data_IF_443413266986
#
_entry.id   IF_443413266986
#
_cell.length_a   1.000
_cell.length_b   1.000
_cell.length_c   1.000
_cell.angle_alpha   90.00
_cell.angle_beta   90.00
_cell.angle_gamma   90.00
#
_symmetry.space_group_name_H-M   'P 1'
#
loop_
_entity.id
_entity.type
_entity.pdbx_description
1 polymer ?
#
# COMPACT_ATOMS: atom_id res chain seq x y z
N UNK A 1 19.07 -4.72 9.38
CA UNK A 1 18.77 -5.30 10.14
C UNK A 1 17.98 -4.78 11.57
N UNK A 2 17.70 -3.44 11.42
CA UNK A 2 17.25 -3.00 12.72
C UNK A 2 15.95 -2.97 12.02
N UNK A 3 15.42 -2.27 11.10
CA UNK A 3 14.37 -1.85 9.94
C UNK A 3 13.43 -3.12 9.83
N UNK A 4 13.57 -4.02 9.75
CA UNK A 4 13.28 -5.51 9.65
C UNK A 4 12.64 -6.37 11.31
N UNK A 5 13.09 -6.04 12.22
CA UNK A 5 12.94 -5.67 13.45
C UNK A 5 11.98 -4.63 14.08
N UNK A 6 11.98 -3.50 13.59
CA UNK A 6 10.88 -2.62 13.99
C UNK A 6 9.60 -2.93 13.28
N UNK A 7 9.59 -3.30 11.96
CA UNK A 7 8.75 -3.92 11.15
C UNK A 7 7.98 -4.85 11.77
N UNK A 8 8.80 -6.14 12.86
CA UNK A 8 7.91 -7.20 12.87
C UNK A 8 7.34 -6.70 14.76
N UNK A 9 7.81 -5.58 15.37
CA UNK A 9 7.31 -5.40 16.72
C UNK A 9 6.28 -4.40 16.18
N UNK A 10 6.09 -3.96 15.08
CA UNK A 10 4.89 -2.89 14.76
C UNK A 10 3.90 -4.18 14.40
N UNK A 11 4.54 -5.12 13.94
CA UNK A 11 3.61 -6.15 13.31
C UNK A 11 2.76 -7.32 14.14
N UNK A 12 3.61 -7.32 15.22
CA UNK A 12 3.35 -8.50 16.44
C UNK A 12 2.99 -7.88 17.65
N UNK A 13 3.05 -6.90 18.21
CA UNK A 13 2.35 -6.78 19.41
C UNK A 13 2.07 -4.72 19.45
N UNK A 14 2.59 -4.11 19.02
CA UNK A 14 2.03 -2.67 19.40
C UNK A 14 1.33 -2.02 18.26
N UNK A 15 0.43 -2.59 17.54
CA UNK A 15 -0.39 -2.02 16.84
C UNK A 15 -1.63 -1.70 16.68
N UNK A 16 -1.62 -2.11 18.62
CA UNK A 16 -2.93 -1.74 18.91
C UNK A 16 -2.94 -0.19 19.72
N UNK A 17 -1.72 0.48 20.08
CA UNK A 17 -1.74 1.36 20.23
C UNK A 17 -0.82 2.34 19.65
N UNK A 18 -0.71 2.53 18.56
CA UNK A 18 -0.30 3.36 17.42
C UNK A 18 -1.09 4.78 17.74
N UNK A 19 -0.41 5.98 18.25
CA UNK A 19 -0.70 7.01 18.28
C UNK A 19 -1.66 7.54 16.76
N UNK A 20 -2.63 8.14 16.33
CA UNK A 20 -3.20 8.21 15.63
C UNK A 20 -3.41 9.87 15.42
N UNK A 21 -3.02 10.64 14.24
CA UNK A 21 -3.03 12.31 14.24
C UNK A 21 -3.56 12.29 13.04
N UNK A 22 -3.44 13.17 12.73
CA UNK A 22 -3.98 14.26 11.09
C UNK A 22 -2.49 13.92 10.10
N UNK A 23 -2.88 13.10 9.08
CA UNK A 23 -2.04 13.01 8.16
C UNK A 23 -2.17 13.72 6.89
N UNK A 24 -1.10 14.38 6.50
CA UNK A 24 -1.38 15.19 4.64
C UNK A 24 -1.35 14.02 3.71
N UNK A 25 -2.05 13.26 3.13
CA UNK A 25 -1.46 12.47 2.16
C UNK A 25 -0.74 12.77 1.37
N UNK A 26 -0.96 13.90 0.47
CA UNK A 26 0.19 14.16 -0.65
C UNK A 26 1.47 14.43 -0.69
N UNK A 27 1.27 14.77 0.77
CA UNK A 27 3.45 15.02 0.93
C UNK A 27 3.16 13.36 1.57
N UNK A 28 3.14 12.68 2.65
CA UNK A 28 3.79 11.32 2.22
C UNK A 28 3.69 10.46 0.85
N UNK A 29 2.58 10.59 0.06
CA UNK A 29 2.69 9.60 -1.35
C UNK A 29 3.69 10.34 -2.15
N UNK A 30 4.30 11.69 -1.95
CA UNK A 30 5.11 12.17 -2.84
C UNK A 30 6.46 11.55 -1.90
N UNK A 31 7.06 11.16 -1.01
CA UNK A 31 7.72 11.02 -0.23
C UNK A 31 7.81 9.26 -0.54
N UNK A 32 7.32 8.43 -0.02
CA UNK A 32 6.78 7.01 -0.55
C UNK A 32 7.64 6.73 -1.94
N UNK A 33 6.89 7.72 -3.04
CA UNK A 33 6.97 7.28 -4.37
C UNK A 33 8.65 7.82 -4.98
N UNK A 34 9.09 8.86 -4.37
CA UNK A 34 10.55 9.22 -4.26
C UNK A 34 11.31 8.01 -3.89
N UNK A 35 11.42 7.44 -2.77
CA UNK A 35 12.17 6.56 -2.33
C UNK A 35 11.54 5.04 -3.65
N UNK A 36 10.41 4.58 -3.65
CA UNK A 36 9.77 3.46 -4.13
C UNK A 36 10.41 3.65 -5.97
N UNK A 37 10.87 4.96 -6.86
CA UNK A 37 11.29 5.40 -7.99
C UNK A 37 12.61 4.79 -7.68
N UNK A 38 13.45 5.06 -6.92
CA UNK A 38 14.96 4.84 -6.66
C UNK A 38 15.07 3.34 -6.83
N UNK A 39 14.25 2.86 -6.56
CA UNK A 39 14.06 0.89 -6.67
C UNK A 39 13.82 0.50 -7.91
N UNK A 40 12.17 1.11 -8.21
CA UNK A 40 12.51 1.12 -9.85
C UNK A 40 12.94 0.92 -10.87
N UNK A 41 13.71 1.64 -10.83
CA UNK A 41 14.90 2.09 -11.68
C UNK A 41 15.72 0.74 -11.94
N UNK A 42 15.90 -0.32 -10.72
CA UNK A 42 16.73 -1.77 -11.07
C UNK A 42 15.56 -2.44 -11.51
N UNK A 43 14.27 -2.43 -12.07
CA UNK A 43 13.91 -3.40 -12.35
C UNK A 43 12.80 -2.82 -13.94
N UNK A 44 13.52 -1.63 -14.60
CA UNK A 44 13.11 -0.75 -15.23
C UNK A 44 11.82 -0.44 -14.76
N UNK A 45 11.36 -0.27 -13.79
CA UNK A 45 9.59 0.04 -13.53
C UNK A 45 9.56 1.47 -13.15
N UNK A 46 8.52 1.80 -13.91
CA UNK A 46 8.01 3.47 -13.34
C UNK A 46 7.07 3.52 -12.23
N UNK A 47 7.30 4.14 -11.31
CA UNK A 47 6.29 4.58 -10.46
C UNK A 47 6.10 6.30 -10.53
N UNK A 48 4.56 6.37 -10.99
CA UNK A 48 3.79 7.63 -10.80
C UNK A 48 3.24 7.75 -9.72
N UNK A 49 2.62 9.24 -9.28
CA UNK A 49 2.12 9.47 -8.17
C UNK A 49 0.68 10.21 -8.95
N UNK A 50 -0.43 10.00 -8.53
CA UNK A 50 -1.52 10.51 -9.00
C UNK A 50 -2.07 11.73 -7.51
N UNK A 51 -2.04 12.66 -7.60
CA UNK A 51 -2.49 13.59 -6.41
C UNK A 51 -3.42 14.80 -6.57
N UNK A 52 -4.29 14.42 -5.83
CA UNK A 52 -5.97 15.49 -6.01
C UNK A 52 -5.48 17.19 -5.92
N UNK A 53 -5.84 18.09 -5.97
CA UNK A 53 -5.39 19.27 -5.98
C UNK A 53 -5.65 19.90 -4.70
N UNK A 54 -6.72 19.23 -3.91
CA UNK A 54 -6.28 20.23 -2.46
C UNK A 54 -6.15 18.62 -1.95
N UNK A 55 -5.08 18.54 -0.62
CA UNK A 55 -4.14 17.54 0.10
C UNK A 55 -5.39 17.08 0.86
N UNK A 56 -5.98 16.08 0.71
CA UNK A 56 -6.69 15.16 1.84
C UNK A 56 -5.66 14.54 2.82
N UNK A 57 -6.67 14.51 4.19
CA UNK A 57 -5.93 14.68 5.49
C UNK A 57 -6.69 13.08 6.00
N UNK A 58 -6.08 12.44 6.13
CA UNK A 58 -6.70 11.31 6.45
C UNK A 58 -6.12 11.19 8.24
N UNK A 59 -6.83 10.70 9.33
CA UNK A 59 -6.60 10.26 10.48
C UNK A 59 -6.17 8.74 10.31
N UNK A 60 -4.74 8.90 10.90
CA UNK A 60 -4.08 7.62 10.91
C UNK A 60 -2.58 7.59 11.63
N UNK A 61 -1.67 7.01 11.22
CA UNK A 61 -0.23 7.24 11.98
C UNK A 61 0.80 7.67 10.37
N UNK A 62 1.60 8.56 10.62
CA UNK A 62 2.30 8.18 9.48
C UNK A 62 3.41 7.15 9.45
N UNK A 63 3.73 7.27 10.05
CA UNK A 63 5.20 5.86 9.83
C UNK A 63 4.46 4.58 9.16
N UNK A 64 3.30 4.39 9.94
CA UNK A 64 2.43 2.62 9.79
C UNK A 64 2.29 3.10 8.49
N UNK A 65 1.81 4.14 7.83
CA UNK A 65 1.08 4.44 6.52
C UNK A 65 2.05 4.58 5.46
N UNK A 66 3.42 4.82 6.03
CA UNK A 66 4.76 5.36 5.01
C UNK A 66 5.15 3.75 5.11
N UNK A 67 5.36 2.68 5.67
CA UNK A 67 5.56 1.59 6.15
C UNK A 67 4.87 0.91 4.72
N UNK A 68 3.45 0.69 5.03
CA UNK A 68 2.81 0.22 4.25
C UNK A 68 2.43 0.40 2.70
N UNK A 69 2.70 1.59 2.60
CA UNK A 69 2.95 2.14 1.21
C UNK A 69 3.99 1.74 0.36
N UNK A 70 5.08 1.78 0.92
CA UNK A 70 6.06 1.75 0.40
C UNK A 70 6.30 0.38 0.35
N UNK A 71 6.28 -0.49 1.16
CA UNK A 71 5.59 -1.82 0.98
C UNK A 71 4.93 -2.42 -0.37
N UNK A 72 4.21 -1.67 -0.53
CA UNK A 72 2.98 -2.39 -2.10
C UNK A 72 3.59 -1.50 -3.12
N UNK A 73 4.51 -0.52 -3.01
CA UNK A 73 5.23 0.11 -4.32
C UNK A 73 6.13 -0.74 -4.38
N UNK A 74 7.32 -1.10 -3.90
CA UNK A 74 8.06 -2.43 -4.12
C UNK A 74 7.66 -3.49 -4.45
N UNK A 75 6.68 -4.23 -3.90
CA UNK A 75 5.77 -5.46 -3.83
C UNK A 75 5.43 -5.33 -5.35
N UNK A 76 4.79 -4.49 -5.87
CA UNK A 76 4.40 -4.06 -7.16
C UNK A 76 4.99 -4.00 -8.16
N UNK A 77 6.92 -3.29 -8.13
CA UNK A 77 7.53 -3.00 -8.71
C UNK A 77 8.01 -4.57 -9.15
N UNK A 78 8.23 -5.15 -8.15
CA UNK A 78 8.85 -6.57 -8.24
C UNK A 78 8.37 -7.26 -9.05
N UNK A 79 6.87 -7.48 -8.89
CA UNK A 79 5.89 -8.22 -9.65
C UNK A 79 5.44 -7.85 -11.03
N UNK A 80 5.75 -6.72 -11.58
CA UNK A 80 5.31 -6.16 -12.68
C UNK A 80 6.26 -7.20 -13.13
N UNK A 81 7.50 -7.72 -13.20
CA UNK A 81 8.80 -8.41 -13.82
C UNK A 81 8.45 -9.64 -14.11
N UNK A 82 7.10 -10.17 -13.94
CA UNK A 82 7.81 -12.03 -13.76
C UNK A 82 6.50 -12.26 -15.19
N UNK A 83 6.40 -11.63 -16.21
CA UNK A 83 5.92 -11.58 -17.40
C UNK A 83 6.40 -11.46 -18.53
N UNK A 84 5.89 -12.07 -19.61
CA UNK A 84 6.72 -11.87 -21.21
C UNK A 84 5.40 -10.77 -21.71
N UNK A 85 6.05 -9.37 -21.19
CA UNK A 85 5.35 -8.22 -21.85
C UNK A 85 5.79 -7.64 -22.57
N UNK A 86 6.13 -7.79 -24.27
CA UNK A 86 6.80 -6.96 -25.11
C UNK A 86 6.92 -5.38 -24.39
N UNK A 87 8.45 -5.43 -24.00
CA UNK A 87 9.09 -3.80 -24.15
C UNK A 87 7.50 -2.65 -24.22
N UNK A 88 6.34 -2.45 -23.26
CA UNK A 88 6.18 -1.35 -23.08
C UNK A 88 6.37 -0.83 -21.45
N UNK A 89 7.30 0.36 -20.88
CA UNK A 89 7.39 0.98 -19.89
C UNK A 89 6.75 0.49 -18.40
N UNK A 90 7.29 -0.56 -18.12
CA UNK A 90 5.80 -0.91 -16.46
C UNK A 90 5.99 0.24 -15.67
N UNK A 91 4.78 0.32 -15.83
CA UNK A 91 3.78 1.95 -14.66
C UNK A 91 3.26 1.21 -13.46
N UNK A 92 4.31 1.53 -12.17
CA UNK A 92 3.30 1.43 -10.89
C UNK A 92 2.57 2.81 -10.49
N UNK A 93 1.25 2.94 -10.22
CA UNK A 93 0.29 3.97 -9.90
C UNK A 93 0.33 4.24 -8.40
N UNK A 94 0.59 5.29 -7.88
CA UNK A 94 -0.14 5.70 -6.49
C UNK A 94 -1.46 6.94 -6.78
N UNK A 95 -2.14 6.16 -6.27
CA UNK A 95 -3.25 7.54 -6.47
C UNK A 95 -3.81 7.62 -5.07
N UNK A 96 -3.99 9.12 -5.20
CA UNK A 96 -4.54 9.53 -3.93
C UNK A 96 -6.53 10.16 -4.17
N UNK A 97 -7.03 9.67 -3.53
CA UNK A 97 -8.35 9.82 -3.48
C UNK A 97 -8.87 10.86 -2.40
N UNK A 98 -9.64 11.80 -3.18
CA UNK A 98 -10.30 13.12 -2.32
C UNK A 98 -11.34 12.23 -1.25
N UNK A 99 -11.82 13.22 -0.41
CA UNK A 99 -12.69 12.70 0.94
C UNK A 99 -13.94 12.34 0.54
N UNK A 100 -14.82 10.80 0.78
CA UNK A 100 -15.69 10.73 0.19
C UNK A 100 -16.24 10.20 0.80
N UNK A 101 -17.60 10.27 1.62
CA UNK A 101 -18.41 9.74 2.45
C UNK A 101 -17.50 9.72 3.86
N UNK A 102 -17.01 11.31 4.20
CA UNK A 102 -16.11 10.68 5.35
C UNK A 102 -14.85 10.09 5.11
N UNK A 103 -14.15 9.63 3.97
CA UNK A 103 -12.99 8.69 3.67
C UNK A 103 -12.44 9.25 2.71
N UNK A 104 -11.10 8.91 2.87
CA UNK A 104 -10.12 9.22 1.98
C UNK A 104 -9.53 7.81 1.52
N UNK A 105 -8.82 7.68 0.04
CA UNK A 105 -8.50 6.32 -0.16
C UNK A 105 -6.84 6.72 -1.24
N UNK A 106 -6.27 5.60 -0.94
CA UNK A 106 -4.98 5.52 -1.27
C UNK A 106 -5.08 4.12 -1.73
N UNK A 107 -4.80 4.09 -3.30
CA UNK A 107 -4.74 3.00 -4.52
C UNK A 107 -3.45 2.67 -4.38
N UNK A 108 -2.23 1.82 -5.04
CA UNK A 108 -1.47 1.31 -5.35
C UNK A 108 -2.03 0.20 -6.93
N UNK A 109 -1.58 0.81 -7.72
CA UNK A 109 -2.21 -0.24 -9.33
C UNK A 109 -0.88 -0.25 -9.90
N UNK A 110 -0.76 -1.65 -10.55
CA UNK A 110 0.07 -2.23 -11.14
C UNK A 110 -0.74 -2.67 -12.30
N UNK A 111 0.16 -3.21 -13.01
CA UNK A 111 -0.18 -3.97 -14.91
C UNK A 111 0.38 -4.83 -14.88
N UNK A 112 1.11 -5.36 -14.02
CA UNK A 112 1.64 -6.82 -13.81
C UNK A 112 0.45 -7.79 -14.31
N UNK A 113 1.11 -8.76 -14.01
CA UNK A 113 0.14 -10.50 -14.38
C UNK A 113 -0.44 -10.36 -13.03
N UNK A 114 -1.41 -10.30 -13.15
CA UNK A 114 -2.40 -10.40 -11.75
C UNK A 114 -2.45 -11.82 -10.66
N UNK A 115 -1.76 -11.30 -9.49
CA UNK A 115 -1.77 -11.76 -8.35
C UNK A 115 -2.86 -12.51 -7.58
N UNK A 116 -2.82 -13.94 -7.58
CA UNK A 116 -4.01 -14.11 -6.46
C UNK A 116 -4.45 -13.68 -4.87
N UNK A 117 -4.44 -12.60 -5.09
CA UNK A 117 -4.00 -11.94 -3.75
C UNK A 117 -4.98 -12.32 -2.93
N UNK A 118 -6.18 -12.34 -3.43
CA UNK A 118 -7.41 -12.87 -2.27
C UNK A 118 -7.23 -14.57 -1.57
N UNK A 119 -6.52 -15.25 -2.58
CA UNK A 119 -5.98 -17.03 -2.13
C UNK A 119 -4.82 -16.87 -1.27
N UNK A 120 -3.88 -15.71 -1.52
CA UNK A 120 -2.25 -15.41 -0.94
C UNK A 120 -3.01 -14.93 0.84
N UNK A 121 -4.13 -14.41 0.84
CA UNK A 121 -4.76 -13.41 2.18
C UNK A 121 -5.17 -14.80 2.67
N UNK A 122 -6.30 -16.10 2.34
CA UNK A 122 -6.93 -16.67 2.72
C UNK A 122 -5.24 -17.85 3.44
N UNK A 123 -4.36 -18.02 2.84
CA UNK A 123 -3.46 -18.96 2.72
C UNK A 123 -2.18 -18.28 3.81
N UNK A 124 -2.01 -16.77 3.96
CA UNK A 124 -1.73 -16.26 5.27
C UNK A 124 -2.28 -16.45 6.70
N UNK A 125 -3.47 -16.39 6.56
CA UNK A 125 -4.81 -16.17 7.59
C UNK A 125 -4.90 -17.91 8.02
N UNK A 126 -4.55 -19.12 7.37
CA UNK A 126 -4.45 -20.51 7.65
C UNK A 126 -3.31 -21.42 7.50
N UNK A 127 -2.41 -21.32 8.40
CA UNK A 127 -1.05 -21.35 8.10
C UNK A 127 -1.02 -23.40 8.38
N UNK A 128 -2.20 -24.08 8.61
CA UNK A 128 -2.08 -25.42 8.57
C UNK A 128 -2.59 -25.95 6.77
N UNK A 129 -2.78 -24.91 5.82
CA UNK A 129 -2.63 -25.57 4.19
C UNK A 129 -1.28 -26.15 3.71
N UNK A 130 -1.12 -27.44 3.88
CA UNK A 130 0.29 -27.75 3.26
C UNK A 130 0.34 -28.16 1.57
N UNK A 131 0.43 -26.81 1.17
CA UNK A 131 0.05 -26.14 -0.05
C UNK A 131 1.80 -26.39 -0.65
N UNK A 132 2.16 -26.99 -1.81
CA UNK A 132 3.59 -26.36 -2.09
C UNK A 132 4.19 -25.57 -2.87
N UNK A 133 2.98 -24.80 -3.71
CA UNK A 133 2.67 -23.35 -4.66
C UNK A 133 3.52 -22.63 -3.50
N UNK A 134 3.98 -22.14 -2.45
CA UNK A 134 4.59 -21.35 -1.78
C UNK A 134 6.11 -20.42 -1.49
N UNK A 135 6.51 -21.31 -2.80
CA UNK A 135 8.09 -20.79 -3.09
C UNK A 135 8.47 -19.26 -3.29
N UNK A 136 7.65 -18.41 -3.93
CA UNK A 136 7.38 -17.28 -4.68
C UNK A 136 6.86 -15.93 -4.08
N UNK A 137 5.56 -16.31 -3.14
CA UNK A 137 4.71 -15.02 -2.73
C UNK A 137 4.83 -14.84 -1.17
N UNK A 138 5.81 -15.04 -1.02
CA UNK A 138 5.80 -15.28 1.10
C UNK A 138 6.12 -13.62 1.62
N UNK A 139 6.87 -12.86 0.33
CA UNK A 139 7.25 -11.75 1.03
C UNK A 139 6.17 -10.72 0.59
N UNK A 140 5.08 -10.64 -0.46
CA UNK A 140 3.85 -10.00 -0.59
C UNK A 140 2.39 -10.61 0.20
N UNK A 141 2.71 -12.03 0.62
CA UNK A 141 1.67 -12.10 1.80
C UNK A 141 1.86 -11.54 3.10
N UNK A 142 3.24 -11.56 3.57
CA UNK A 142 3.66 -11.17 4.61
C UNK A 142 3.16 -9.04 4.91
N UNK A 143 4.00 -8.42 3.60
CA UNK A 143 3.67 -7.37 3.57
C UNK A 143 2.11 -6.65 3.86
N UNK A 144 1.12 -7.64 3.15
CA UNK A 144 -0.12 -7.69 3.23
C UNK A 144 -0.94 -7.75 4.47
N UNK A 145 -0.21 -8.89 5.23
CA UNK A 145 -0.89 -9.45 6.30
C UNK A 145 -0.79 -7.94 7.37
N UNK A 146 0.58 -7.85 7.20
CA UNK A 146 1.17 -6.79 8.26
C UNK A 146 0.36 -5.15 8.07
N UNK A 147 -0.05 -5.12 6.64
CA UNK A 147 -0.96 -3.79 6.10
C UNK A 147 -2.31 -4.37 6.43
N UNK A 148 -2.80 -4.85 6.55
CA UNK A 148 -4.39 -5.19 7.18
C UNK A 148 -4.53 -5.17 8.63
N UNK A 149 -3.49 -5.36 9.22
CA UNK A 149 -3.24 -5.19 10.93
C UNK A 149 -3.17 -4.21 11.00
N UNK A 150 -2.19 -3.05 10.34
CA UNK A 150 -1.83 -1.64 10.39
C UNK A 150 -3.36 -0.84 10.10
N UNK A 151 -3.64 -0.95 8.78
CA UNK A 151 -5.35 -0.57 8.60
C UNK A 151 -6.42 -0.91 9.57
N UNK A 152 -6.21 -2.07 10.66
CA UNK A 152 -7.08 -2.17 11.05
C UNK A 152 -6.97 -1.26 12.41
N UNK A 153 -5.68 -1.86 12.93
CA UNK A 153 -4.91 -0.35 14.04
C UNK A 153 -5.41 1.27 14.03
N UNK A 154 -5.83 1.41 12.62
CA UNK A 154 -5.88 2.64 12.44
C UNK A 154 -7.12 2.80 12.10
N UNK A 155 -8.45 1.75 12.42
CA UNK A 155 -9.71 1.72 11.74
C UNK A 155 -10.02 2.16 10.27
N UNK A 156 -9.43 1.61 10.09
CA UNK A 156 -9.01 1.81 7.88
C UNK A 156 -9.39 0.24 7.43
N UNK A 157 -9.21 0.38 6.44
CA UNK A 157 -9.94 -0.71 5.15
C UNK A 157 -8.80 -1.26 4.21
N UNK A 158 -8.30 -2.52 4.16
CA UNK A 158 -7.77 -2.57 3.32
C UNK A 158 -8.65 -3.85 1.93
N UNK A 159 -9.14 -3.47 0.75
CA UNK A 159 -8.96 -4.12 -0.18
C UNK A 159 -8.45 -4.32 -1.18
N UNK A 160 -8.49 -5.64 -2.06
CA UNK A 160 -7.98 -6.36 -2.94
C UNK A 160 -8.39 -6.26 -3.80
N UNK A 161 -8.19 -5.57 -5.49
CA UNK A 161 -9.41 -6.24 -6.79
C UNK A 161 -8.25 -6.67 -7.82
N UNK A 162 -8.84 -6.83 -8.54
CA UNK A 162 -8.28 -7.53 -9.97
C UNK A 162 -8.58 -6.78 -11.39
N UNK A 163 -7.67 -6.07 -11.92
CA UNK A 163 -7.91 -5.35 -12.77
C UNK A 163 -8.60 -5.92 -14.26
N UNK A 164 -9.60 -5.95 -14.77
CA UNK A 164 -10.16 -6.66 -15.84
C UNK A 164 -8.79 -6.44 -17.12
N UNK A 165 -7.87 -5.90 -17.08
CA UNK A 165 -6.77 -5.84 -18.17
C UNK A 165 -5.34 -6.38 -17.56
N UNK A 166 -5.58 -6.83 -16.39
CA UNK A 166 -4.73 -7.32 -15.76
C UNK A 166 -3.98 -6.60 -14.89
N UNK A 167 -3.09 -6.98 -13.66
CA UNK A 167 -2.34 -6.07 -13.15
C UNK A 167 -3.91 -6.33 -11.79
N UNK A 168 -3.53 -5.05 -10.67
CA UNK A 168 -3.71 -5.60 -8.95
C UNK A 168 -4.24 -3.69 -9.13
N UNK A 169 -5.18 -3.87 -7.74
CA UNK A 169 -5.34 -2.71 -7.14
C UNK A 169 -5.47 -3.36 -5.70
N UNK A 170 -4.66 -2.77 -5.08
CA UNK A 170 -4.13 -2.80 -3.82
C UNK A 170 -5.38 -1.27 -3.25
N UNK A 171 -6.35 -1.01 -2.34
CA UNK A 171 -7.28 0.43 -1.75
C UNK A 171 -7.07 0.11 -0.42
N UNK A 172 -6.38 1.55 0.42
CA UNK A 172 -6.66 1.34 1.79
C UNK A 172 -7.74 2.67 1.80
N UNK A 173 -8.09 2.54 3.00
CA UNK A 173 -9.09 3.66 3.27
C UNK A 173 -9.37 3.94 4.42
N UNK A 174 -9.27 5.10 4.66
CA UNK A 174 -8.61 6.22 6.06
C UNK A 174 -10.09 6.93 6.71
N UNK A 175 -10.50 6.96 7.81
CA UNK A 175 -10.78 8.30 7.92
C UNK A 175 -10.70 9.18 7.50
N UNK A 176 -11.68 10.37 6.76
CA UNK A 176 -11.13 12.02 6.73
C UNK A 176 -11.29 12.27 8.13
N UNK A 177 -9.73 13.17 8.25
CA UNK A 177 -9.29 14.34 9.50
C UNK A 177 -10.22 15.70 8.96
N UNK A 178 -11.17 16.30 9.77
CA UNK A 178 -12.34 17.39 9.46
C UNK A 178 -11.44 18.88 9.89
N UNK A 179 -10.35 18.51 11.02
CA UNK A 179 -9.53 19.33 11.85
C UNK A 179 -9.34 20.36 10.66
N UNK A 180 -8.27 20.47 9.88
CA UNK A 180 -7.58 20.87 8.80
C UNK A 180 -7.81 21.69 7.46
N UNK A 181 -9.40 21.47 7.42
CA UNK A 181 -10.30 22.34 6.51
C UNK A 181 -10.87 23.56 7.35
N UNK A 182 -10.28 24.03 8.10
CA UNK A 182 -10.49 25.59 8.56
C UNK A 182 -9.76 26.24 8.67
N UNK A 183 -8.05 26.13 8.19
CA UNK A 183 -6.72 26.47 8.15
C UNK A 183 -6.69 27.11 6.71
N UNK A 184 -7.46 26.77 5.37
CA UNK A 184 -7.53 26.51 3.85
C UNK A 184 -7.88 27.76 3.68
N UNK A 185 -8.56 28.51 4.36
CA UNK A 185 -9.68 29.80 3.47
C UNK A 185 -8.97 30.96 4.35
N UNK A 186 -7.47 31.71 3.32
CA UNK A 186 -7.52 32.28 3.31
C UNK A 186 -6.57 33.16 2.12
#
# INVERSE_FOLDING_TARGET
TLKISEQLRLALGEAEQLPLEPVQLNGLCCEVVREAQLFGRHFDCRVDCELPRRTPVAVGNYQALRLMLLGFLTDAVRYSDSGDVQNRGRIVRLRVSGCRKGKVSLEVRDDGPSFNLAQSLRLAKDPTSNNPIISRPLMGSLNLLLADRLMQAMNGELAVSRRRRGGTILRASLESSRQLSLVGGL
#
